data_IF_026612228533
#
_entry.id   IF_026612228533
#
_cell.length_a   1.000
_cell.length_b   1.000
_cell.length_c   1.000
_cell.angle_alpha   90.00
_cell.angle_beta   90.00
_cell.angle_gamma   90.00
#
_symmetry.space_group_name_H-M   'P 1'
#
loop_
_entity.id
_entity.type
_entity.pdbx_description
1 polymer ?
#
# COMPACT_ATOMS: atom_id res chain seq x y z
N UNK A 1 3.74 7.89 -16.68
CA UNK A 1 3.23 7.61 -15.58
C UNK A 1 3.44 6.88 -15.08
N UNK A 2 3.39 6.43 -13.53
CA UNK A 2 3.71 5.18 -13.37
C UNK A 2 2.26 4.77 -13.23
N UNK A 3 2.37 3.54 -13.08
CA UNK A 3 1.54 2.47 -13.00
C UNK A 3 1.51 1.71 -11.99
N UNK A 4 0.74 1.24 -11.21
CA UNK A 4 0.92 0.32 -10.01
C UNK A 4 1.98 -1.01 -10.33
N UNK A 5 2.17 -1.17 -11.41
CA UNK A 5 3.31 -2.56 -12.47
C UNK A 5 4.41 -2.11 -11.39
N UNK A 6 4.78 -1.20 -11.81
CA UNK A 6 6.31 -0.37 -11.05
C UNK A 6 6.21 -0.50 -9.64
N UNK A 7 5.70 -0.93 -9.11
CA UNK A 7 5.34 -1.26 -7.32
C UNK A 7 5.77 -2.98 -7.02
N UNK A 8 5.17 -3.30 -8.11
CA UNK A 8 5.20 -5.05 -8.17
C UNK A 8 7.03 -5.36 -8.71
N UNK A 9 7.10 -4.48 -9.84
CA UNK A 9 8.51 -4.83 -10.07
C UNK A 9 9.65 -4.77 -8.91
N UNK A 10 9.60 -3.69 -8.36
CA UNK A 10 10.16 -3.10 -7.25
C UNK A 10 10.18 -4.76 -6.14
N UNK A 11 9.40 -4.86 -5.58
CA UNK A 11 9.08 -5.72 -5.00
C UNK A 11 9.85 -7.34 -5.37
N UNK A 12 9.50 -7.33 -6.67
CA UNK A 12 9.89 -8.88 -7.49
C UNK A 12 11.33 -8.73 -7.51
N UNK A 13 11.92 -7.50 -7.76
CA UNK A 13 13.34 -7.16 -8.10
C UNK A 13 13.78 -7.26 -6.53
N UNK A 14 13.60 -7.21 -5.64
CA UNK A 14 14.39 -7.53 -4.30
C UNK A 14 13.48 -8.88 -3.39
N UNK A 15 13.41 -9.80 -4.75
CA UNK A 15 12.64 -11.00 -4.12
C UNK A 15 11.27 -10.84 -2.54
N UNK A 16 10.85 -9.58 -2.48
CA UNK A 16 9.84 -9.14 -1.75
C UNK A 16 8.25 -9.73 -2.31
N UNK A 17 7.27 -10.41 -1.31
CA UNK A 17 6.03 -10.11 -2.06
C UNK A 17 4.84 -9.07 -1.52
N UNK A 18 4.18 -8.28 -2.76
CA UNK A 18 3.79 -7.37 -2.00
C UNK A 18 2.41 -8.19 -1.90
N UNK A 19 1.89 -8.10 -0.65
CA UNK A 19 0.55 -8.07 -0.02
C UNK A 19 -0.29 -7.15 0.42
N UNK A 20 -1.59 -7.23 -0.66
CA UNK A 20 -2.43 -6.07 -0.76
C UNK A 20 -3.59 -6.27 -0.53
N UNK A 21 -4.56 -5.31 0.22
CA UNK A 21 -5.81 -5.89 -0.33
C UNK A 21 -6.28 -5.55 -1.39
N UNK A 22 -7.25 -6.22 -2.10
CA UNK A 22 -7.90 -5.73 -3.47
C UNK A 22 -8.67 -4.29 -3.46
N UNK A 23 -9.05 -4.03 -2.83
CA UNK A 23 -10.00 -2.56 -2.30
C UNK A 23 -9.01 -1.86 -2.28
N UNK A 24 -7.71 -1.91 -1.24
CA UNK A 24 -7.14 -0.95 -1.50
C UNK A 24 -5.95 -0.58 -2.86
N UNK A 25 -5.81 -1.89 -3.37
CA UNK A 25 -5.24 -1.60 -4.79
C UNK A 25 -6.23 -0.95 -5.60
N UNK A 26 -7.14 -0.97 -5.87
CA UNK A 26 -8.13 -0.47 -6.50
C UNK A 26 -8.17 1.22 -6.35
N UNK A 27 -8.14 1.50 -4.65
CA UNK A 27 -8.29 2.64 -4.21
C UNK A 27 -7.17 3.72 -4.38
N UNK A 28 -5.89 3.15 -4.65
CA UNK A 28 -4.63 3.79 -5.10
C UNK A 28 -4.84 3.97 -6.88
N UNK A 29 -5.61 3.85 -7.40
CA UNK A 29 -5.73 3.89 -8.57
C UNK A 29 -5.82 5.92 -8.39
N UNK A 30 -5.33 6.15 -9.65
CA UNK A 30 -4.97 8.17 -9.76
C UNK A 30 -3.84 8.77 -8.42
N UNK A 31 -3.37 7.81 -8.11
CA UNK A 31 -1.84 8.17 -6.75
C UNK A 31 -1.08 7.58 -6.53
N UNK A 32 -0.57 6.46 -7.64
CA UNK A 32 0.34 5.34 -8.18
C UNK A 32 1.87 5.90 -7.77
N UNK A 33 1.91 7.31 -8.55
CA UNK A 33 3.38 7.83 -8.15
C UNK A 33 3.43 8.41 -7.10
N UNK A 34 2.41 8.78 -5.91
CA UNK A 34 2.52 9.25 -4.69
C UNK A 34 3.31 8.13 -3.74
N UNK A 35 2.18 7.42 -4.30
CA UNK A 35 2.27 5.43 -3.55
C UNK A 35 3.31 4.96 -3.74
N UNK A 36 3.90 4.92 -5.28
CA UNK A 36 5.51 4.99 -5.24
C UNK A 36 6.56 5.49 -4.80
N UNK A 37 6.61 6.70 -4.45
CA UNK A 37 7.53 7.58 -3.99
C UNK A 37 7.68 7.21 -2.39
N UNK A 38 6.34 7.18 -1.50
CA UNK A 38 6.27 6.73 -0.08
C UNK A 38 7.32 5.26 0.12
N UNK A 39 6.53 4.41 -0.76
CA UNK A 39 7.28 2.55 -1.16
C UNK A 39 8.36 2.82 -0.84
N UNK A 40 9.09 3.61 -1.70
CA UNK A 40 10.52 3.66 -2.28
C UNK A 40 11.17 4.25 -1.39
N UNK A 41 10.66 5.34 -0.38
CA UNK A 41 11.21 6.00 0.89
C UNK A 41 11.27 4.93 2.16
N UNK A 42 10.06 3.97 2.39
CA UNK A 42 10.09 3.20 3.17
C UNK A 42 11.29 1.73 2.86
N UNK A 43 11.08 1.46 2.14
CA UNK A 43 12.38 0.85 1.61
C UNK A 43 13.53 0.77 2.22
N UNK A 44 14.23 2.16 1.59
CA UNK A 44 15.38 2.97 1.93
C UNK A 44 15.41 3.00 3.24
N UNK A 45 14.48 2.71 4.36
CA UNK A 45 14.23 3.28 5.65
C UNK A 45 14.50 5.33 5.71
N UNK A 46 13.76 5.49 5.13
CA UNK A 46 13.62 7.20 5.34
C UNK A 46 12.59 7.46 5.66
N UNK A 47 11.43 6.24 5.77
CA UNK A 47 10.34 6.88 6.74
C UNK A 47 9.85 5.68 7.33
N UNK A 48 9.11 5.90 8.43
CA UNK A 48 8.11 5.13 9.08
C UNK A 48 6.87 4.27 8.22
N UNK A 49 6.72 4.58 7.39
CA UNK A 49 5.82 3.88 6.03
C UNK A 49 4.28 4.17 6.07
N UNK A 50 4.52 5.14 6.12
CA UNK A 50 2.78 5.81 6.48
C UNK A 50 2.14 6.37 4.89
N UNK A 51 1.25 6.20 4.01
CA UNK A 51 0.57 6.84 3.62
C UNK A 51 -0.81 7.10 3.95
N UNK A 52 -0.88 8.48 3.05
CA UNK A 52 -2.76 8.68 3.63
C UNK A 52 -3.23 8.75 2.03
N UNK A 53 -4.15 7.85 2.05
CA UNK A 53 -4.93 7.37 1.06
C UNK A 53 -6.15 8.60 0.74
N UNK A 54 -6.37 9.28 0.06
CA UNK A 54 -7.54 10.03 -0.01
C UNK A 54 -9.00 9.00 -0.47
N UNK A 55 -9.95 9.69 0.33
CA UNK A 55 -11.29 8.89 -0.15
C UNK A 55 -12.14 9.65 -1.08
N UNK A 56 -12.73 9.52 -1.94
CA UNK A 56 -13.64 10.79 -2.51
C UNK A 56 -14.42 11.25 -2.09
N UNK A 57 -15.12 11.03 -0.14
CA UNK A 57 -16.11 11.63 -0.19
C UNK A 57 -15.67 11.58 1.54
N UNK A 58 -15.09 11.21 2.04
CA UNK A 58 -14.81 11.37 3.48
C UNK A 58 -13.78 11.67 3.69
N UNK A 59 -12.39 12.73 3.58
CA UNK A 59 -11.18 12.67 4.05
C UNK A 59 -9.97 11.86 3.21
N UNK A 60 -9.90 11.17 4.27
CA UNK A 60 -8.24 9.78 3.77
C UNK A 60 -7.95 8.87 5.13
N UNK A 61 -7.89 7.48 4.51
CA UNK A 61 -7.59 6.53 5.43
C UNK A 61 -6.16 6.16 5.56
N UNK A 62 -5.35 6.10 6.73
CA UNK A 62 -3.85 6.05 6.50
C UNK A 62 -3.56 4.36 6.21
N UNK A 63 -2.85 4.10 5.33
CA UNK A 63 -2.29 2.96 5.08
C UNK A 63 -0.96 2.95 5.93
N UNK A 64 -0.29 1.57 6.21
CA UNK A 64 0.76 1.33 6.73
C UNK A 64 1.65 0.27 6.07
N UNK A 65 2.89 0.53 5.50
CA UNK A 65 4.12 -0.11 4.93
C UNK A 65 4.30 -1.04 6.42
N UNK A 66 4.74 -2.16 6.02
CA UNK A 66 5.29 -3.25 6.80
C UNK A 66 5.97 -4.20 6.43
N UNK A 67 7.30 -4.28 6.80
CA UNK A 67 8.21 -5.56 6.19
C UNK A 67 7.46 -6.48 7.20
N UNK A 68 7.48 -7.95 6.59
CA UNK A 68 7.45 -9.54 7.41
C UNK A 68 8.36 -10.59 6.58
N UNK A 69 8.57 -10.70 7.52
CA UNK A 69 8.96 -12.58 7.39
C UNK A 69 7.91 -13.53 7.74
N UNK A 70 7.00 -14.75 6.26
CA UNK A 70 6.78 -15.37 6.54
C UNK A 70 7.15 -16.78 7.33
N UNK A 71 6.22 -17.52 7.84
CA UNK A 71 7.14 -18.94 8.32
C UNK A 71 8.19 -19.61 7.45
N UNK A 72 7.56 -19.61 6.49
CA UNK A 72 8.70 -19.86 4.89
C UNK A 72 9.99 -19.42 4.86
N UNK A 73 10.54 -18.27 5.47
CA UNK A 73 11.47 -17.34 5.42
C UNK A 73 11.36 -16.33 4.25
N UNK A 74 9.77 -16.09 3.40
CA UNK A 74 9.71 -15.03 2.01
C UNK A 74 9.77 -13.82 2.99
N UNK A 75 10.14 -12.68 2.20
CA UNK A 75 9.99 -11.36 2.76
C UNK A 75 8.73 -11.00 2.14
N UNK A 76 8.18 -10.10 3.19
CA UNK A 76 6.73 -9.33 2.57
C UNK A 76 6.45 -8.08 2.89
N UNK A 77 6.36 -7.59 1.90
CA UNK A 77 5.68 -6.31 2.14
C UNK A 77 3.81 -5.78 2.50
N UNK A 78 3.75 -5.95 3.35
CA UNK A 78 2.59 -5.79 3.52
C UNK A 78 1.77 -4.23 3.52
N UNK A 79 0.38 -3.89 3.06
CA UNK A 79 0.01 -2.45 2.78
C UNK A 79 -1.69 -2.68 3.60
N UNK A 80 -1.81 -2.44 4.69
CA UNK A 80 -2.64 -2.54 5.78
C UNK A 80 -3.06 -1.16 6.40
N UNK A 81 -4.53 -1.06 5.99
CA UNK A 81 -4.97 0.03 6.59
C UNK A 81 -4.48 0.21 8.92
N UNK A 82 -4.12 1.68 8.87
CA UNK A 82 -3.58 1.80 10.10
C UNK A 82 -4.84 0.86 11.33
N UNK A 83 -6.13 1.44 10.89
CA UNK A 83 -6.68 1.14 11.94
C UNK A 83 -7.83 -0.17 12.01
N UNK A 84 -8.74 -0.90 12.16
CA UNK A 84 -9.28 -1.93 12.02
C UNK A 84 -10.44 -1.89 10.96
N UNK A 85 -11.25 -0.33 11.53
CA UNK A 85 -12.45 0.18 10.56
C UNK A 85 -11.77 0.42 8.84
N UNK A 86 -10.43 0.82 8.89
CA UNK A 86 -9.78 1.63 7.84
C UNK A 86 -10.47 0.86 6.14
N UNK A 87 -10.26 -0.44 6.60
CA UNK A 87 -10.51 -1.42 5.20
C UNK A 87 -12.18 -1.12 4.61
N UNK A 88 -13.02 -1.08 5.80
CA UNK A 88 -14.56 -1.17 5.59
C UNK A 88 -14.71 0.48 5.51
N UNK A 89 -13.84 1.20 5.51
CA UNK A 89 -14.00 3.00 4.59
C UNK A 89 -13.83 2.91 3.36
N UNK A 90 -12.68 2.46 3.43
CA UNK A 90 -11.98 1.88 2.03
C UNK A 90 -12.94 1.38 0.53
N UNK A 91 -13.64 0.24 1.65
CA UNK A 91 -14.76 -0.73 0.47
C UNK A 91 -15.77 -0.01 0.46
N UNK A 92 -16.53 0.89 1.42
CA UNK A 92 -17.41 1.71 1.41
C UNK A 92 -17.64 2.53 0.31
N UNK A 93 -16.03 3.21 -0.05
CA UNK A 93 -15.44 5.00 -0.60
C UNK A 93 -16.02 4.01 -1.80
N UNK A 94 -16.01 3.20 -2.46
CA UNK A 94 -15.35 2.02 -3.81
C UNK A 94 -16.91 1.54 -3.99
N UNK A 95 -17.46 1.30 -3.54
CA UNK A 95 -18.81 0.33 -3.66
C UNK A 95 -19.69 0.81 -4.72
N UNK A 96 -19.62 1.88 -5.64
CA UNK A 96 -20.42 1.69 -6.52
C UNK A 96 -20.27 1.27 -7.79
#
# INVERSE_FOLDING_TARGET
>A
MLSFEAVEEVCDSKRTTLVIHPAIRQAIKGYEESFYVGLRCFLTGETDGLFFLPLPSSGYVRLVFSKRVSSGGYNLLRIDPLTNEGLSQIKAAFSE
#
